data_IF_118185560085
#
_entry.id   IF_118185560085
#
_cell.length_a   1.000
_cell.length_b   1.000
_cell.length_c   1.000
_cell.angle_alpha   90.00
_cell.angle_beta   90.00
_cell.angle_gamma   90.00
#
_symmetry.space_group_name_H-M   'P 1'
#
loop_
_entity.id
_entity.type
_entity.pdbx_description
1 polymer ?
#
# COMPACT_ATOMS: atom_id res chain seq x y z
N UNK A 1 -24.34 24.29 -22.51
CA UNK A 1 -22.94 23.85 -21.55
C UNK A 1 -23.28 22.22 -21.12
N UNK A 2 -23.25 21.43 -21.66
CA UNK A 2 -23.27 20.22 -21.91
C UNK A 2 -22.07 19.42 -20.57
N UNK A 3 -21.99 18.96 -19.45
CA UNK A 3 -21.10 18.72 -18.77
C UNK A 3 -19.80 17.86 -19.21
N UNK A 4 -18.64 18.02 -19.04
CA UNK A 4 -17.92 17.46 -19.37
C UNK A 4 -17.63 15.79 -18.78
N UNK A 5 -17.12 14.58 -19.71
CA UNK A 5 -16.74 13.51 -19.29
C UNK A 5 -16.12 13.72 -17.75
N UNK A 6 -15.38 14.48 -16.95
CA UNK A 6 -14.70 14.45 -16.13
C UNK A 6 -15.58 14.73 -15.00
N UNK A 7 -16.28 16.03 -15.03
CA UNK A 7 -17.55 16.21 -14.12
C UNK A 7 -18.62 15.08 -14.05
N UNK A 8 -18.54 14.04 -15.24
CA UNK A 8 -19.31 13.00 -14.90
C UNK A 8 -18.98 11.80 -14.23
N UNK A 9 -17.94 11.83 -13.85
CA UNK A 9 -17.27 11.14 -13.48
C UNK A 9 -17.31 11.37 -11.73
N UNK A 10 -16.38 12.29 -11.81
CA UNK A 10 -16.80 13.04 -10.21
C UNK A 10 -17.61 13.22 -9.84
N UNK A 11 -19.21 13.17 -9.98
CA UNK A 11 -20.17 13.05 -9.70
C UNK A 11 -20.79 11.88 -9.38
N UNK A 12 -20.43 10.59 -10.14
CA UNK A 12 -20.56 9.27 -9.38
C UNK A 12 -19.60 8.77 -8.50
N UNK A 13 -18.54 9.51 -8.19
CA UNK A 13 -17.58 9.34 -6.73
C UNK A 13 -18.48 9.60 -5.69
N UNK A 14 -19.09 10.28 -5.72
CA UNK A 14 -20.00 10.67 -4.30
C UNK A 14 -21.30 9.57 -3.66
N UNK A 15 -20.95 8.40 -4.79
CA UNK A 15 -22.16 7.29 -3.92
C UNK A 15 -21.59 5.91 -3.78
N UNK A 16 -20.54 5.59 -4.13
CA UNK A 16 -19.86 4.29 -3.69
C UNK A 16 -18.54 4.22 -2.76
N UNK A 17 -18.67 3.64 -2.02
CA UNK A 17 -17.41 3.65 -1.38
C UNK A 17 -16.35 3.41 -2.19
N UNK A 18 -15.34 4.61 -1.89
CA UNK A 18 -13.76 4.36 -2.63
C UNK A 18 -13.06 3.46 -2.89
N UNK A 19 -13.44 2.26 -2.03
CA UNK A 19 -12.94 1.20 -1.82
C UNK A 19 -13.67 0.02 -3.79
N UNK A 20 -14.96 0.23 -3.13
CA UNK A 20 -15.10 -0.31 -4.93
C UNK A 20 -14.67 -0.26 -6.53
N UNK A 21 -14.18 0.90 -6.25
CA UNK A 21 -13.06 1.65 -7.47
C UNK A 21 -11.97 1.11 -7.71
N UNK A 22 -11.19 0.97 -6.69
CA UNK A 22 -10.14 0.02 -7.12
C UNK A 22 -10.02 -1.51 -6.98
N UNK A 23 -11.01 -2.02 -6.67
CA UNK A 23 -11.31 -3.46 -6.68
C UNK A 23 -10.66 -3.89 -8.21
N UNK A 24 -10.97 -3.47 -9.61
CA UNK A 24 -10.82 -3.36 -10.96
C UNK A 24 -9.98 -2.35 -11.52
N UNK A 25 -9.24 -2.01 -10.61
CA UNK A 25 -8.12 -1.04 -11.65
C UNK A 25 -7.15 -1.44 -11.79
N UNK A 26 -6.98 -1.17 -13.38
CA UNK A 26 -6.07 -2.02 -13.65
C UNK A 26 -4.79 -0.24 -14.63
N UNK A 27 -4.00 -0.77 -14.53
CA UNK A 27 -3.25 0.20 -15.21
C UNK A 27 -3.31 0.41 -16.39
N UNK A 28 -3.27 1.25 -17.03
CA UNK A 28 -2.85 1.46 -18.64
C UNK A 28 -1.15 1.47 -18.75
N UNK A 29 -1.44 1.87 -20.01
CA UNK A 29 0.08 1.54 -20.71
C UNK A 29 1.20 2.49 -20.17
N UNK A 30 0.68 3.74 -20.05
CA UNK A 30 1.28 4.56 -19.62
C UNK A 30 1.48 4.64 -18.20
N UNK A 31 0.52 3.98 -17.31
CA UNK A 31 0.88 4.26 -15.55
C UNK A 31 1.71 2.87 -15.62
N UNK A 32 1.80 1.73 -16.79
CA UNK A 32 2.79 0.90 -16.42
C UNK A 32 4.09 1.49 -16.68
N UNK A 33 4.26 2.14 -17.59
CA UNK A 33 5.24 2.62 -17.86
C UNK A 33 6.39 3.63 -16.81
N UNK A 34 5.32 4.32 -16.15
CA UNK A 34 5.55 5.34 -15.25
C UNK A 34 5.95 4.68 -13.87
N UNK A 35 5.17 3.36 -13.29
CA UNK A 35 5.60 2.76 -12.58
C UNK A 35 7.03 1.88 -12.59
N UNK A 36 7.41 1.46 -13.88
CA UNK A 36 8.66 0.39 -13.93
C UNK A 36 9.90 1.63 -14.17
N UNK A 37 9.54 2.77 -14.32
CA UNK A 37 10.88 4.14 -14.80
C UNK A 37 10.66 4.59 -13.12
N UNK A 38 9.82 4.69 -12.26
CA UNK A 38 10.23 5.08 -11.34
C UNK A 38 10.43 4.15 -10.16
N UNK A 39 10.69 2.99 -10.17
CA UNK A 39 10.98 1.60 -9.41
C UNK A 39 12.67 1.13 -9.51
N UNK A 40 13.02 1.08 -8.25
CA UNK A 40 14.41 0.86 -8.33
C UNK A 40 14.51 -0.71 -7.61
N UNK A 41 15.58 -1.58 -7.93
CA UNK A 41 15.45 -3.16 -7.96
C UNK A 41 16.40 -2.81 -6.66
N UNK A 42 17.11 -1.85 -6.20
CA UNK A 42 18.70 -1.85 -5.68
C UNK A 42 18.57 -2.14 -4.02
N UNK A 43 18.90 -2.52 -3.62
CA UNK A 43 18.92 -2.81 -2.21
C UNK A 43 18.31 -1.92 -1.17
N UNK A 44 19.25 -0.71 -1.18
CA UNK A 44 19.42 0.83 -0.44
C UNK A 44 18.04 1.62 -0.58
N UNK A 45 17.54 1.67 -2.53
CA UNK A 45 16.58 2.50 -2.49
C UNK A 45 15.49 1.28 -1.83
N UNK A 46 15.17 -0.13 -1.51
CA UNK A 46 14.14 -0.73 -1.22
C UNK A 46 14.04 -0.81 0.54
N UNK A 47 15.10 -0.56 0.80
CA UNK A 47 15.23 -0.96 1.88
C UNK A 47 14.51 0.77 3.04
N UNK A 48 15.16 1.81 2.16
CA UNK A 48 14.74 3.02 2.28
C UNK A 48 13.72 3.43 2.17
N UNK A 49 12.92 2.97 1.15
CA UNK A 49 11.26 2.67 1.06
C UNK A 49 10.52 2.56 2.02
N UNK A 50 11.00 1.25 2.21
CA UNK A 50 10.27 0.35 3.23
C UNK A 50 10.21 0.77 4.70
N UNK A 51 11.45 1.27 5.22
CA UNK A 51 11.89 2.25 6.25
C UNK A 51 11.26 3.07 6.50
N UNK A 52 10.99 4.22 5.13
CA UNK A 52 10.36 5.60 5.20
C UNK A 52 8.88 5.32 5.42
N UNK A 53 8.19 4.31 4.74
CA UNK A 53 6.38 4.33 4.70
C UNK A 53 6.67 3.35 6.57
N UNK A 54 7.49 2.34 7.15
CA UNK A 54 6.87 2.24 8.23
C UNK A 54 7.37 3.26 9.43
N UNK A 55 8.16 4.23 9.24
CA UNK A 55 8.83 5.09 10.16
C UNK A 55 7.00 5.99 10.22
N UNK A 56 6.59 6.71 8.66
CA UNK A 56 5.41 7.08 8.70
C UNK A 56 4.38 6.71 9.50
N UNK A 57 4.07 5.52 9.40
CA UNK A 57 2.80 4.92 10.19
C UNK A 57 3.04 4.53 11.36
N UNK A 58 4.05 4.80 12.08
CA UNK A 58 4.22 4.38 13.61
C UNK A 58 4.32 6.41 14.10
N UNK A 59 4.95 7.32 13.22
CA UNK A 59 4.61 8.23 13.72
C UNK A 59 3.46 9.32 13.79
N UNK A 60 2.31 8.99 12.70
CA UNK A 60 1.13 9.31 12.17
C UNK A 60 0.20 8.32 13.08
N UNK A 61 0.47 7.24 13.49
CA UNK A 61 -0.81 6.12 14.27
C UNK A 61 0.32 5.24 15.36
N UNK A 62 0.68 6.13 16.24
CA UNK A 62 1.75 4.97 17.00
C UNK A 62 1.38 3.70 17.72
N UNK A 63 -0.20 3.57 17.97
CA UNK A 63 -0.89 2.18 18.15
C UNK A 63 0.26 0.91 17.43
N UNK A 64 -0.22 1.45 16.48
CA UNK A 64 0.41 0.25 15.24
C UNK A 64 1.89 -0.68 15.51
N UNK A 65 2.58 0.52 16.23
CA UNK A 65 4.24 0.20 16.50
C UNK A 65 3.88 -0.98 17.91
N UNK A 66 2.87 -0.88 18.72
CA UNK A 66 2.48 -1.77 19.60
C UNK A 66 2.58 -3.51 19.40
N UNK A 67 1.89 -3.62 18.26
CA UNK A 67 1.72 -4.48 17.31
C UNK A 67 2.89 -5.29 16.87
N UNK A 68 4.22 -4.86 17.39
CA UNK A 68 5.66 -5.43 17.24
C UNK A 68 6.33 -5.45 18.27
N UNK A 69 6.12 -6.68 19.33
CA UNK A 69 6.44 -6.63 20.29
C UNK A 69 8.76 -6.67 20.72
N UNK A 70 8.51 -7.22 19.50
CA UNK A 70 10.51 -7.15 19.67
C UNK A 70 10.82 -5.87 19.03
N UNK A 71 10.38 -5.10 18.97
CA UNK A 71 10.21 -3.00 18.83
C UNK A 71 10.42 -3.09 20.21
N UNK A 72 10.07 -2.87 21.33
CA UNK A 72 9.48 -2.16 22.40
C UNK A 72 11.03 -2.94 23.29
N UNK A 73 12.18 -3.11 23.20
CA UNK A 73 13.17 -4.07 23.29
C UNK A 73 14.07 -3.07 23.35
N UNK A 74 13.82 -2.39 22.12
CA UNK A 74 14.92 -1.13 21.62
C UNK A 74 14.30 0.28 22.18
N UNK A 75 13.67 0.67 22.43
CA UNK A 75 13.41 2.20 22.83
C UNK A 75 13.42 3.33 21.57
N UNK A 76 14.38 3.84 22.00
CA UNK A 76 13.99 4.98 20.65
C UNK A 76 14.68 4.40 19.65
N UNK A 77 16.10 3.43 19.34
CA UNK A 77 16.31 2.75 18.51
C UNK A 77 15.54 1.47 17.96
N UNK A 78 14.42 1.84 17.97
CA UNK A 78 13.46 0.67 17.05
C UNK A 78 13.51 0.35 15.53
N UNK A 79 14.03 1.56 15.21
CA UNK A 79 14.69 1.62 13.71
C UNK A 79 15.94 0.25 13.38
N UNK A 80 16.32 0.21 14.38
CA UNK A 80 17.64 -1.30 14.41
C UNK A 80 17.14 -2.92 14.54
N UNK A 81 16.27 -2.49 15.03
CA UNK A 81 15.78 -3.81 15.52
C UNK A 81 15.16 -4.49 14.19
N UNK A 82 15.28 -6.22 14.22
CA UNK A 82 15.51 -7.00 13.07
C UNK A 82 13.89 -7.39 12.48
N UNK A 83 13.00 -7.11 13.76
CA UNK A 83 11.61 -7.28 13.55
C UNK A 83 11.19 -6.06 12.30
N UNK A 84 11.82 -4.42 13.05
CA UNK A 84 11.58 -3.20 12.17
C UNK A 84 11.75 -3.81 10.66
N UNK A 85 13.65 -4.23 10.62
CA UNK A 85 13.63 -4.28 9.05
C UNK A 85 12.79 -5.13 8.38
N UNK A 86 12.61 -6.99 9.18
CA UNK A 86 12.14 -7.98 8.49
C UNK A 86 11.14 -7.03 8.25
N UNK A 87 9.91 -6.05 8.40
CA UNK A 87 8.60 -5.31 8.34
C UNK A 87 8.38 -4.81 7.49
N UNK A 88 9.96 -3.78 7.26
CA UNK A 88 10.39 -2.93 6.16
C UNK A 88 10.36 -4.05 4.69
N UNK A 89 11.21 -4.74 4.65
CA UNK A 89 11.44 -5.72 3.82
C UNK A 89 10.36 -6.36 3.00
N UNK A 90 9.66 -7.25 4.22
CA UNK A 90 8.23 -7.45 3.56
C UNK A 90 7.19 -6.90 2.88
N UNK A 91 7.19 -5.53 3.28
CA UNK A 91 6.26 -4.75 2.47
C UNK A 91 6.73 -4.50 1.30
N UNK A 92 8.21 -4.06 1.37
CA UNK A 92 8.78 -3.87 -0.01
C UNK A 92 8.81 -5.10 -1.59
N UNK A 93 8.79 -6.38 -0.55
CA UNK A 93 8.65 -7.08 -1.32
C UNK A 93 7.26 -7.42 -1.74
N UNK A 94 6.20 -7.22 -1.26
CA UNK A 94 4.58 -7.08 -1.53
C UNK A 94 5.04 -5.98 -2.90
N UNK A 95 5.08 -4.45 -2.60
CA UNK A 95 5.37 -3.91 -3.78
C UNK A 95 5.83 -4.24 -4.60
N UNK A 96 7.23 -4.80 -4.84
CA UNK A 96 8.36 -6.00 -5.78
C UNK A 96 7.04 -6.60 -6.49
N UNK A 97 6.43 -7.37 -5.90
CA UNK A 97 5.30 -8.50 -6.32
C UNK A 97 4.49 -7.59 -7.92
N UNK A 98 3.74 -6.26 -7.06
CA UNK A 98 2.71 -5.63 -7.44
C UNK A 98 3.73 -5.23 -9.16
N UNK A 99 5.14 -5.05 -8.66
CA UNK A 99 5.44 -3.98 -9.97
C UNK A 99 6.14 -5.16 -11.17
N UNK A 100 6.42 -5.87 -10.68
CA UNK A 100 6.84 -7.04 -11.62
C UNK A 100 5.65 -8.10 -12.40
N UNK A 101 4.48 -7.41 -11.91
CA UNK A 101 3.20 -8.99 -12.46
C UNK A 101 2.22 -7.22 -13.02
N UNK A 102 2.54 -5.81 -12.59
CA UNK A 102 1.71 -4.81 -12.73
C UNK A 102 0.81 -5.11 -14.72
N UNK A 103 0.96 -6.32 -15.10
CA UNK A 103 0.46 -6.81 -16.10
C UNK A 103 -0.50 -7.75 -16.01
N UNK A 104 -0.06 -8.59 -14.70
CA UNK A 104 -1.47 -9.65 -14.35
C UNK A 104 -1.68 -9.50 -13.39
N UNK A 105 -2.89 -8.61 -13.19
CA UNK A 105 -3.55 -7.70 -11.61
C UNK A 105 -4.48 -8.61 -11.15
N UNK A 106 -4.87 -9.70 -11.36
CA UNK A 106 -5.29 -10.49 -11.10
C UNK A 106 -4.78 -11.18 -9.85
N UNK A 107 -3.45 -11.81 -10.46
CA UNK A 107 -1.78 -12.61 -9.69
C UNK A 107 -2.28 -11.52 -8.50
N UNK A 108 -1.97 -10.17 -8.75
CA UNK A 108 -1.41 -9.42 -7.58
C UNK A 108 -3.04 -9.47 -6.52
N UNK A 109 -4.14 -9.06 -7.25
CA UNK A 109 -5.07 -9.66 -6.19
C UNK A 109 -5.51 -10.47 -5.60
N UNK A 110 -4.84 -12.08 -5.97
CA UNK A 110 -5.01 -12.77 -5.55
C UNK A 110 -3.94 -13.10 -4.29
N UNK A 111 -3.07 -12.47 -4.31
CA UNK A 111 -1.49 -12.33 -3.14
C UNK A 111 -2.04 -11.70 -2.64
N UNK A 112 -2.65 -10.43 -2.71
CA UNK A 112 -2.49 -9.61 -1.54
C UNK A 112 -4.08 -9.88 -0.64
N UNK A 113 -4.74 -10.82 -1.24
CA UNK A 113 -6.29 -10.66 -0.84
C UNK A 113 -5.47 -12.60 0.43
N UNK A 114 -4.66 -12.88 0.00
CA UNK A 114 -4.20 -14.29 0.91
C UNK A 114 -2.92 -13.09 1.82
N UNK A 115 -2.34 -12.42 1.56
CA UNK A 115 -1.76 -11.27 2.85
C UNK A 115 -2.82 -11.09 3.93
N UNK A 116 -4.06 -10.37 3.22
CA UNK A 116 -5.38 -9.89 4.31
C UNK A 116 -5.86 -11.12 5.10
N UNK A 117 -5.87 -12.34 4.51
CA UNK A 117 -6.50 -13.59 5.14
C UNK A 117 -5.24 -14.07 6.18
N UNK A 118 -3.96 -13.72 6.05
CA UNK A 118 -3.19 -14.21 6.91
C UNK A 118 -3.05 -13.08 8.23
N UNK A 119 -3.54 -11.60 8.11
CA UNK A 119 -3.66 -10.83 9.08
C UNK A 119 -4.59 -10.77 10.06
N UNK A 120 -5.40 -11.89 9.90
CA UNK A 120 -6.53 -11.91 10.90
C UNK A 120 -6.23 -12.51 11.67
N UNK A 121 -5.23 -13.32 11.94
CA UNK A 121 -4.40 -13.70 13.05
C UNK A 121 -3.58 -12.95 14.02
N UNK A 122 -3.58 -11.55 13.80
CA UNK A 122 -3.05 -10.30 14.97
C UNK A 122 -4.20 -9.61 15.41
N UNK A 123 -5.97 -10.24 14.90
CA UNK A 123 -7.01 -9.07 15.24
C UNK A 123 -7.15 -9.03 16.65
N UNK A 124 -6.37 -10.51 17.19
CA UNK A 124 -6.52 -10.84 18.83
C UNK A 124 -5.68 -9.74 20.01
N UNK A 125 -4.49 -9.39 18.78
CA UNK A 125 -3.50 -8.40 19.34
C UNK A 125 -3.95 -7.35 19.01
N UNK A 126 -4.89 -6.77 18.71
CA UNK A 126 -5.66 -5.01 18.43
C UNK A 126 -5.27 -5.05 16.87
N UNK A 127 -4.30 -5.43 15.86
CA UNK A 127 -4.61 -4.87 14.27
C UNK A 127 -6.34 -4.82 14.62
N UNK A 128 -6.17 -3.56 13.61
CA UNK A 128 -7.48 -2.98 13.02
C UNK A 128 -7.30 -3.29 11.31
N UNK A 129 -7.81 -3.48 10.67
CA UNK A 129 -7.94 -2.66 9.32
C UNK A 129 -7.90 -1.61 8.57
N UNK A 130 -8.37 -0.71 9.79
CA UNK A 130 -8.10 0.78 9.61
C UNK A 130 -6.75 0.89 9.21
N UNK A 131 -6.07 0.51 10.29
CA UNK A 131 -4.43 0.64 10.03
C UNK A 131 -3.53 0.71 8.66
N UNK A 132 -4.86 -0.22 7.85
CA UNK A 132 -4.27 -0.19 6.09
C UNK A 132 -4.50 1.36 5.60
N UNK A 133 -5.30 2.56 5.94
CA UNK A 133 -5.47 3.47 5.54
C UNK A 133 -4.27 4.50 5.53
N UNK A 134 -3.40 4.33 6.38
CA UNK A 134 -2.58 5.29 6.81
C UNK A 134 -1.37 4.87 5.19
N UNK A 135 -1.42 3.64 4.60
CA UNK A 135 -0.45 3.39 3.98
C UNK A 135 -0.38 4.04 2.70
N UNK A 136 -1.61 4.68 2.21
CA UNK A 136 -1.63 5.76 0.98
C UNK A 136 -1.08 6.90 1.09
N UNK A 137 -0.71 7.71 2.72
CA UNK A 137 0.00 8.31 2.81
C UNK A 137 1.06 8.80 2.88
N UNK A 138 1.55 7.45 3.79
CA UNK A 138 2.90 6.70 4.00
C UNK A 138 3.97 6.49 1.84
N UNK A 139 3.13 6.34 1.42
CA UNK A 139 3.50 5.79 0.32
C UNK A 139 3.62 7.00 -0.03
N UNK A 140 2.75 7.47 -0.43
CA UNK A 140 2.94 9.38 -1.28
C UNK A 140 4.27 9.66 -0.80
N UNK A 141 4.00 9.99 0.11
CA UNK A 141 5.37 10.69 0.84
C UNK A 141 6.74 10.10 0.76
N UNK A 142 6.73 9.01 0.61
CA UNK A 142 8.04 8.29 1.00
C UNK A 142 8.33 7.91 -0.72
N UNK A 143 7.57 8.04 -1.76
CA UNK A 143 7.70 8.17 -3.22
C UNK A 143 8.25 9.36 -3.48
N UNK A 144 7.41 10.19 -3.11
CA UNK A 144 7.60 11.46 -3.49
C UNK A 144 9.11 12.42 -3.74
N UNK A 145 10.05 11.67 -2.60
CA UNK A 145 10.98 11.85 -2.22
C UNK A 145 12.46 11.29 -3.18
N UNK A 146 12.09 10.34 -3.48
CA UNK A 146 12.30 9.47 -4.19
C UNK A 146 12.21 9.79 -5.72
N UNK A 147 10.80 9.98 -6.45
CA UNK A 147 10.91 10.52 -7.42
C UNK A 147 11.35 11.78 -8.01
N UNK A 148 10.93 12.45 -6.84
CA UNK A 148 11.71 13.63 -7.30
C UNK A 148 13.06 14.05 -7.79
N UNK A 149 14.07 12.77 -6.99
CA UNK A 149 15.32 12.21 -7.41
C UNK A 149 16.01 12.00 -8.81
N UNK A 150 14.86 11.29 -9.50
CA UNK A 150 14.98 10.93 -10.49
C UNK A 150 15.35 11.75 -11.76
N UNK A 151 16.53 11.62 -12.49
CA UNK A 151 16.90 12.36 -13.49
C UNK A 151 16.13 12.73 -14.76
N UNK A 152 15.66 11.81 -14.84
CA UNK A 152 14.61 11.57 -16.65
C UNK A 152 13.35 12.42 -16.18
N UNK A 153 12.82 13.03 -15.23
CA UNK A 153 11.46 12.72 -15.10
C UNK A 153 11.38 14.48 -14.66
N UNK A 154 10.70 14.87 -15.56
CA UNK A 154 10.14 16.74 -15.29
C UNK A 154 8.74 16.71 -14.15
N UNK A 155 8.75 17.93 -13.72
CA UNK A 155 7.79 18.24 -12.66
C UNK A 155 6.52 17.63 -12.99
N UNK A 156 5.81 17.36 -14.26
CA UNK A 156 4.48 16.72 -14.74
C UNK A 156 4.58 15.37 -14.66
N UNK A 157 5.76 14.58 -15.06
CA UNK A 157 5.70 13.35 -14.75
C UNK A 157 6.01 12.89 -13.60
N UNK A 158 6.91 13.70 -12.31
CA UNK A 158 6.46 13.12 -11.11
C UNK A 158 4.97 12.80 -10.35
N UNK A 159 4.58 14.40 -10.66
CA UNK A 159 3.54 14.47 -10.22
C UNK A 159 2.08 13.45 -10.87
N UNK A 160 2.73 12.99 -12.08
CA UNK A 160 1.95 11.32 -12.75
C UNK A 160 2.30 10.70 -12.06
N UNK A 161 3.58 10.10 -11.75
CA UNK A 161 4.09 9.29 -10.93
C UNK A 161 3.22 8.64 -10.12
N UNK A 162 3.86 9.59 -8.88
CA UNK A 162 2.87 9.94 -7.60
C UNK A 162 1.46 9.53 -7.34
N UNK A 163 0.58 10.18 -8.65
CA UNK A 163 -0.47 9.81 -8.83
C UNK A 163 -0.82 8.47 -9.38
N UNK A 164 -0.19 7.66 -9.82
CA UNK A 164 -0.06 6.23 -10.22
C UNK A 164 -0.23 5.11 -9.25
N UNK A 165 0.50 5.52 -8.42
CA UNK A 165 1.56 5.23 -7.04
C UNK A 165 0.54 4.97 -5.89
N UNK A 166 -0.21 5.96 -5.58
CA UNK A 166 -1.14 6.68 -5.34
C UNK A 166 -2.76 5.60 -5.70
N UNK A 167 -2.80 4.88 -6.52
CA UNK A 167 -3.62 4.59 -7.48
C UNK A 167 -3.09 2.81 -6.81
N UNK A 168 -2.27 2.67 -7.05
CA UNK A 168 -1.89 0.98 -7.07
C UNK A 168 -1.67 1.29 -5.21
N UNK A 169 -1.06 2.20 -4.52
CA UNK A 169 -1.83 1.75 -3.16
C UNK A 169 -2.85 1.70 -2.83
N UNK A 170 -3.83 2.05 -3.55
CA UNK A 170 -5.35 2.10 -2.91
C UNK A 170 -5.39 0.28 -3.08
N UNK A 171 -5.28 0.10 -4.80
CA UNK A 171 -5.20 -1.20 -5.02
C UNK A 171 -4.68 -2.33 -4.68
N UNK A 172 -3.88 -2.38 -3.59
CA UNK A 172 -3.16 -3.05 -2.83
C UNK A 172 -4.53 -2.88 -1.25
N UNK A 173 -4.59 -2.06 -0.59
CA UNK A 173 -4.83 -1.53 -0.04
C UNK A 173 -7.21 -2.64 0.01
N UNK A 174 -7.48 -2.40 -0.66
CA UNK A 174 -8.99 -2.76 -1.56
C UNK A 174 -8.61 -4.38 -1.42
N UNK A 175 -7.89 -5.00 -2.03
CA UNK A 175 -7.65 -6.70 -1.97
C UNK A 175 -7.33 -6.53 -0.68
N UNK A 176 -6.00 -6.44 0.54
CA UNK A 176 -5.57 -6.65 1.65
C UNK A 176 -6.89 -6.75 2.86
N UNK A 177 -7.62 -5.64 2.42
CA UNK A 177 -8.36 -5.70 3.63
C UNK A 177 -10.13 -6.90 3.05
N UNK A 178 -10.23 -6.41 1.90
CA UNK A 178 -10.88 -7.62 1.41
C UNK A 178 -10.71 -9.38 2.02
N UNK A 179 -9.50 -9.54 1.56
CA UNK A 179 -9.27 -11.17 1.88
C UNK A 179 -9.12 -11.07 3.66
N UNK A 180 -8.59 -9.95 4.64
CA UNK A 180 -9.11 -9.68 5.73
C UNK A 180 -10.64 -10.00 6.18
N UNK A 181 -11.66 -9.14 5.48
CA UNK A 181 -13.18 -9.37 6.24
C UNK A 181 -13.43 -10.83 5.88
N UNK A 182 -13.61 -11.16 4.58
CA UNK A 182 -13.83 -12.23 4.07
C UNK A 182 -13.35 -13.61 5.03
N UNK A 183 -12.18 -13.64 5.62
CA UNK A 183 -11.73 -15.28 6.53
C UNK A 183 -12.13 -14.28 7.89
N UNK A 184 -12.49 -13.24 8.41
CA UNK A 184 -12.72 -12.50 9.65
C UNK A 184 -14.35 -13.29 9.80
N UNK A 185 -15.50 -12.60 8.44
CA UNK A 185 -16.60 -13.31 8.56
C UNK A 185 -16.76 -15.12 8.86
N UNK A 186 -16.41 -15.61 7.69
CA UNK A 186 -15.93 -16.91 7.83
C UNK A 186 -15.29 -17.71 9.23
N UNK A 187 -14.48 -17.34 9.91
CA UNK A 187 -14.17 -17.65 11.48
C UNK A 187 -15.12 -17.91 12.35
N UNK A 188 -16.09 -16.50 12.06
CA UNK A 188 -17.12 -16.14 12.57
C UNK A 188 -18.19 -17.25 12.48
N UNK A 189 -18.38 -17.81 11.59
CA UNK A 189 -19.80 -18.32 11.36
C UNK A 189 -19.19 -20.12 11.77
N UNK A 190 -17.86 -20.36 11.88
CA UNK A 190 -17.38 -21.77 12.12
C UNK A 190 -17.88 -21.82 13.82
N UNK A 191 -18.05 -20.53 14.66
CA UNK A 191 -18.20 -20.67 15.84
C UNK A 191 -19.78 -20.65 16.78
N UNK A 192 -20.68 -20.83 15.41
CA UNK A 192 -22.16 -20.59 15.84
C UNK A 192 -22.68 -21.94 15.85
#
# INVERSE_FOLDING_TARGET
MFPSKQDSLDKQISSKPIEDYYDKWEANTDEKELIKLSWSNDFDFLFTLGSNIYIYIFEHNPKTRELFPGIHQYGENWQESKEFRKQALNFVQTLSFAVKNIYHMDEVADYLYKIGERHVKFADRGFKPEYWNIFQDAMEVSLEQQIASLPNFNESQQHEAIRVWRRLALYLITHLKRGYFERLNSNKDIIL
#
